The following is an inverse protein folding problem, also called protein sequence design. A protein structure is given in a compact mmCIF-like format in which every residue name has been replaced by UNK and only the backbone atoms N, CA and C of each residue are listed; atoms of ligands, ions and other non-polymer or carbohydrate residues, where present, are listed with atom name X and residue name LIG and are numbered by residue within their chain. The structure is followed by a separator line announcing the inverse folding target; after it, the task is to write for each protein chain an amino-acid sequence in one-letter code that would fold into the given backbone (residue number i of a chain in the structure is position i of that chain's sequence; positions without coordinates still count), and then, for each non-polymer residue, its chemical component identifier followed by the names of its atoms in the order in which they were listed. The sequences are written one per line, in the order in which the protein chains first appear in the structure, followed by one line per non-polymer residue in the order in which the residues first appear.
data_IF_694507656783
#
_entry.id   IF_694507656783
#
_cell.length_a   1.000
_cell.length_b   1.000
_cell.length_c   1.000
_cell.angle_alpha   90.00
_cell.angle_beta   90.00
_cell.angle_gamma   90.00
#
_symmetry.space_group_name_H-M   'P 1'
#
loop_
_entity.id
_entity.type
_entity.pdbx_description
1 polymer ?
#
# COMPACT_ATOMS: atom_id res chain seq x y z
N UNK A 1 38.93 -18.89 13.20
CA UNK A 1 37.28 -18.75 12.85
C UNK A 1 37.20 -17.28 11.33
N UNK A 2 36.17 -18.16 10.79
CA UNK A 2 36.37 -16.28 10.27
C UNK A 2 35.19 -15.61 10.52
N UNK A 3 35.21 -14.36 9.52
CA UNK A 3 33.90 -13.13 9.32
C UNK A 3 33.04 -13.37 9.31
N UNK A 4 31.90 -12.84 9.74
CA UNK A 4 30.46 -13.06 9.34
C UNK A 4 30.46 -12.24 7.96
N UNK A 5 29.32 -13.11 6.91
CA UNK A 5 29.19 -12.59 5.57
C UNK A 5 27.99 -12.11 5.82
N UNK A 6 27.99 -11.19 4.68
CA UNK A 6 26.53 -10.01 4.34
C UNK A 6 25.75 -10.46 4.90
N UNK A 7 25.24 -11.18 4.64
CA UNK A 7 23.57 -11.53 4.39
C UNK A 7 23.43 -11.66 6.23
N UNK A 8 24.30 -12.09 6.71
CA UNK A 8 24.07 -12.34 8.38
C UNK A 8 24.15 -10.99 8.87
N UNK A 9 25.09 -10.06 8.27
CA UNK A 9 25.08 -8.64 8.63
C UNK A 9 24.41 -7.78 8.33
N UNK A 10 23.17 -8.38 7.16
CA UNK A 10 22.00 -7.59 6.86
C UNK A 10 20.67 -8.56 7.90
N UNK A 11 20.74 -9.19 8.03
CA UNK A 11 19.90 -9.95 9.29
C UNK A 11 19.83 -9.42 10.45
N UNK A 12 21.10 -8.68 11.10
CA UNK A 12 20.88 -7.86 11.89
C UNK A 12 19.75 -6.45 12.35
N UNK A 13 19.73 -5.74 10.74
CA UNK A 13 18.96 -4.83 10.70
C UNK A 13 19.40 -3.63 11.53
N UNK A 14 20.69 -3.69 11.41
CA UNK A 14 21.26 -1.94 11.20
C UNK A 14 21.12 -0.88 10.45
N UNK A 15 21.17 0.07 11.04
CA UNK A 15 21.11 1.37 10.25
C UNK A 15 21.16 1.72 8.76
N UNK A 16 22.50 0.65 8.06
CA UNK A 16 23.30 0.68 6.83
C UNK A 16 22.43 -0.26 6.01
N UNK A 17 21.16 -1.20 6.74
CA UNK A 17 20.41 -2.12 5.92
C UNK A 17 18.95 -1.75 5.88
N UNK A 18 18.67 -0.98 7.00
CA UNK A 18 16.83 -0.63 7.31
C UNK A 18 16.71 0.05 5.85
N UNK A 19 15.32 -0.07 5.66
CA UNK A 19 14.73 1.35 4.74
C UNK A 19 14.15 1.78 5.65
N UNK A 20 14.59 3.39 4.76
CA UNK A 20 14.19 4.21 5.41
C UNK A 20 12.45 4.45 5.46
N UNK A 21 11.89 4.39 6.52
CA UNK A 21 10.37 5.28 6.85
C UNK A 21 9.96 6.51 6.17
N UNK A 22 10.58 7.36 6.19
CA UNK A 22 10.24 8.94 5.75
C UNK A 22 9.73 9.00 4.84
N UNK A 23 8.66 9.45 4.34
CA UNK A 23 7.95 9.92 3.15
C UNK A 23 6.98 8.66 2.51
N UNK A 24 7.09 7.49 3.59
CA UNK A 24 5.70 6.80 3.39
C UNK A 24 4.54 7.36 3.65
N UNK A 25 3.28 7.03 2.45
CA UNK A 25 2.16 7.35 2.62
C UNK A 25 1.15 6.66 3.85
N UNK A 26 1.54 5.00 3.39
CA UNK A 26 0.16 4.15 3.74
C UNK A 26 0.58 2.90 3.27
N UNK A 27 0.14 1.84 4.31
CA UNK A 27 0.17 0.50 4.27
C UNK A 27 -0.51 0.39 2.91
N UNK A 28 -0.46 0.10 1.21
CA UNK A 28 -1.24 -0.91 0.23
C UNK A 28 -1.36 -1.99 1.23
N UNK A 29 -3.07 -2.01 1.29
CA UNK A 29 -3.51 -3.15 1.75
C UNK A 29 -5.30 -3.17 1.43
N UNK A 30 -6.00 -4.11 0.98
CA UNK A 30 -7.28 -4.96 1.31
C UNK A 30 -8.01 -4.30 2.41
N UNK A 31 -9.21 -4.03 2.65
CA UNK A 31 -9.81 -4.12 3.60
C UNK A 31 -10.25 -5.75 3.70
N UNK A 32 -10.77 -6.32 5.23
CA UNK A 32 -11.19 -7.63 5.22
C UNK A 32 -11.96 -7.72 4.29
N UNK A 33 -12.17 -8.76 3.26
CA UNK A 33 -13.53 -9.14 2.43
C UNK A 33 -14.56 -9.87 3.36
N UNK A 34 -15.67 -8.83 3.20
CA UNK A 34 -17.29 -8.82 3.68
C UNK A 34 -17.53 -10.43 2.81
N UNK A 35 -19.01 -10.92 3.20
CA UNK A 35 -19.75 -11.32 2.17
C UNK A 35 -20.53 -10.39 1.29
N UNK A 36 -20.69 -9.26 1.33
CA UNK A 36 -20.96 -8.31 0.92
C UNK A 36 -19.74 -7.62 -0.22
N UNK A 37 -20.76 -6.62 -1.33
CA UNK A 37 -19.87 -6.10 -2.22
C UNK A 37 -19.68 -4.74 -1.66
N UNK A 38 -18.38 -4.51 -1.22
CA UNK A 38 -18.57 -3.16 -0.65
C UNK A 38 -18.10 -1.98 -1.89
N UNK A 39 -18.59 -1.09 -1.54
CA UNK A 39 -18.83 0.23 -2.92
C UNK A 39 -17.60 0.83 -2.07
N UNK A 40 -17.19 1.61 -2.44
CA UNK A 40 -16.08 2.76 -2.62
C UNK A 40 -15.93 3.74 -3.77
N UNK A 41 -14.94 5.30 -3.35
CA UNK A 41 -14.70 5.79 -4.48
C UNK A 41 -13.15 6.25 -4.18
N UNK A 42 -12.89 6.48 -5.58
CA UNK A 42 -11.10 7.10 -5.75
C UNK A 42 -11.15 9.02 -5.31
N UNK A 43 -10.84 8.93 -3.90
CA UNK A 43 -10.51 10.06 -3.40
C UNK A 43 -9.22 10.69 -3.91
N UNK A 44 -8.30 10.58 -4.00
CA UNK A 44 -6.64 10.75 -4.72
C UNK A 44 -5.79 10.01 -4.92
N UNK A 45 -5.50 10.44 -5.78
CA UNK A 45 -3.91 9.69 -6.64
C UNK A 45 -2.66 10.15 -5.65
N UNK A 46 -1.92 9.63 -4.97
CA UNK A 46 -0.90 9.72 -4.32
C UNK A 46 0.62 9.49 -4.92
N UNK A 47 1.52 9.95 -4.60
CA UNK A 47 2.97 9.32 -4.94
C UNK A 47 3.53 8.94 -3.53
N UNK A 48 3.76 7.29 -3.45
CA UNK A 48 4.44 6.77 -2.14
C UNK A 48 6.30 7.03 -2.81
N UNK A 49 7.16 7.30 -2.17
CA UNK A 49 8.29 7.43 -1.80
C UNK A 49 8.88 5.99 -1.93
N UNK A 50 9.56 5.25 -2.69
CA UNK A 50 10.09 3.69 -2.55
C UNK A 50 9.30 2.57 -3.33
N UNK A 51 7.88 3.38 -3.46
CA UNK A 51 7.43 2.36 -4.85
C UNK A 51 7.65 2.93 -6.28
N UNK A 52 7.33 2.20 -6.83
CA UNK A 52 7.48 2.75 -8.54
C UNK A 52 6.10 3.03 -9.42
N UNK A 53 4.85 2.81 -8.28
CA UNK A 53 3.82 2.97 -8.95
C UNK A 53 3.21 3.63 -8.25
N UNK A 54 1.92 4.18 -7.96
CA UNK A 54 1.13 5.51 -7.36
C UNK A 54 0.33 4.83 -6.71
N UNK A 55 -0.31 5.12 -5.39
CA UNK A 55 -1.03 5.02 -4.34
C UNK A 55 -2.08 5.51 -4.91
N UNK A 56 -3.89 4.61 -5.00
CA UNK A 56 -4.83 5.32 -4.86
C UNK A 56 -5.63 5.85 -3.51
N UNK A 57 -5.84 6.44 -2.51
CA UNK A 57 -6.66 6.18 -1.80
C UNK A 57 -8.53 5.99 -2.07
N UNK A 58 -8.34 5.25 -1.08
CA UNK A 58 -10.24 5.02 -1.95
C UNK A 58 -10.79 4.91 -0.50
N UNK A 59 -12.06 5.74 -0.47
CA UNK A 59 -13.25 5.68 0.80
C UNK A 59 -14.00 5.02 0.46
N UNK A 60 -14.18 3.82 1.21
CA UNK A 60 -15.38 2.79 1.10
C UNK A 60 -16.88 3.71 1.73
N UNK A 61 -18.24 3.47 1.36
CA UNK A 61 -19.29 3.81 1.62
C UNK A 61 -19.50 3.45 3.48
N UNK A 62 -19.02 2.92 4.18
CA UNK A 62 -18.57 2.72 5.25
C UNK A 62 -17.80 4.37 5.75
N UNK A 63 -17.22 4.35 5.29
CA UNK A 63 -16.69 5.60 6.10
C UNK A 63 -14.86 5.19 5.82
N UNK A 64 -14.68 4.17 5.97
CA UNK A 64 -13.21 3.21 6.13
C UNK A 64 -12.57 4.04 4.84
N UNK A 65 -11.50 3.90 5.16
CA UNK A 65 -10.20 4.63 4.02
C UNK A 65 -8.97 4.00 3.99
N UNK A 66 -8.82 3.32 3.06
CA UNK A 66 -7.87 2.19 2.41
C UNK A 66 -6.80 2.44 1.12
N UNK A 67 -5.70 2.16 1.26
CA UNK A 67 -4.89 2.37 0.07
C UNK A 67 -4.51 1.78 -0.72
N UNK A 68 -4.61 1.47 -1.98
CA UNK A 68 -4.14 0.47 -3.28
C UNK A 68 -3.29 0.70 -3.53
N UNK A 69 -2.54 -0.21 -4.75
CA UNK A 69 -1.72 0.42 -5.62
C UNK A 69 -2.70 0.84 -7.05
N UNK A 70 -2.67 2.12 -7.61
CA UNK A 70 -3.32 3.08 -8.58
C UNK A 70 -3.35 1.61 -9.98
N UNK A 71 -4.36 1.35 -10.30
CA UNK A 71 -4.41 0.71 -11.76
C UNK A 71 -4.71 1.60 -12.45
N UNK A 72 -4.04 1.54 -14.18
CA UNK A 72 -3.97 2.34 -15.37
C UNK A 72 -5.67 2.55 -15.64
N UNK A 73 -5.67 3.88 -16.36
CA UNK A 73 -7.23 4.55 -16.12
C UNK A 73 -8.11 4.76 -15.10
N UNK A 74 -6.92 4.67 -13.78
CA UNK A 74 -8.00 5.37 -12.60
C UNK A 74 -7.83 6.86 -12.30
N UNK A 75 -9.33 7.29 -12.24
CA UNK A 75 -9.65 8.29 -11.93
C UNK A 75 -9.75 8.70 -10.59
N UNK A 76 -9.76 10.23 -10.01
CA UNK A 76 -10.78 10.60 -8.80
C UNK A 76 -11.88 10.67 -9.57
N UNK A 77 -12.70 10.31 -8.06
CA UNK A 77 -14.00 10.15 -8.25
C UNK A 77 -14.86 9.09 -8.69
N UNK A 78 -13.81 8.13 -8.94
CA UNK A 78 -14.63 6.60 -10.00
C UNK A 78 -14.74 5.57 -8.64
N UNK A 79 -15.28 4.99 -8.89
CA UNK A 79 -16.32 4.06 -7.89
C UNK A 79 -15.40 2.56 -8.11
N UNK A 80 -15.20 2.51 -7.44
CA UNK A 80 -14.58 0.44 -7.17
C UNK A 80 -15.58 -0.34 -6.66
N UNK A 81 -15.57 -1.20 -6.97
CA UNK A 81 -16.72 -2.34 -6.17
C UNK A 81 -15.21 -3.16 -5.52
N UNK A 82 -15.59 -4.02 -4.13
CA UNK A 82 -14.28 -5.14 -3.62
C UNK A 82 -15.68 -5.82 -3.15
N UNK A 83 -15.75 -7.24 -3.43
CA UNK A 83 -16.48 -7.97 -3.03
C UNK A 83 -15.98 -9.77 -3.89
N UNK A 84 -16.78 -10.50 -3.26
CA UNK A 84 -16.70 -11.73 -4.27
C UNK A 84 -18.43 -11.67 -5.16
N UNK A 85 -17.98 -11.76 -6.79
CA UNK A 85 -19.46 -11.24 -7.13
C UNK A 85 -20.22 -13.40 -7.38
#
# INVERSE_FOLDING_TARGET
MGKRIIPQRRGKGGLQWRAPKKGKVARARYPPIKAETIRGYVTEILHDRGRSAPLARIELESGEVFYTVAAHGMSKGQVIEIGAA
#
